data_IF_205773469503
#
_entry.id   IF_205773469503
#
_cell.length_a   1.000
_cell.length_b   1.000
_cell.length_c   1.000
_cell.angle_alpha   90.00
_cell.angle_beta   90.00
_cell.angle_gamma   90.00
#
_symmetry.space_group_name_H-M   'P 1'
#
loop_
_entity.id
_entity.type
_entity.pdbx_description
1 polymer ?
#
# COMPACT_ATOMS: atom_id res chain seq x y z
N UNK A 1 26.53 -31.57 24.60
CA UNK A 1 25.39 -32.27 26.05
C UNK A 1 24.82 -31.68 26.44
N UNK A 2 23.74 -31.32 26.32
CA UNK A 2 23.10 -30.77 27.35
C UNK A 2 22.54 -31.44 28.73
N UNK A 3 22.65 -30.89 29.84
CA UNK A 3 22.25 -31.74 31.03
C UNK A 3 21.32 -31.33 32.12
N UNK A 4 20.26 -31.73 31.99
CA UNK A 4 19.26 -31.63 33.00
C UNK A 4 18.87 -32.42 33.87
N UNK A 5 19.09 -32.56 35.00
CA UNK A 5 18.63 -33.32 35.93
C UNK A 5 19.24 -34.71 36.14
N UNK A 6 20.26 -34.73 35.72
CA UNK A 6 21.50 -35.94 35.57
C UNK A 6 20.90 -36.74 34.10
N UNK A 7 20.22 -36.66 33.60
CA UNK A 7 19.66 -37.32 32.46
C UNK A 7 20.89 -36.28 31.20
N UNK A 8 21.64 -37.60 30.39
CA UNK A 8 22.06 -37.13 28.98
C UNK A 8 21.16 -37.18 27.80
N UNK A 9 20.85 -36.27 27.38
CA UNK A 9 20.13 -35.96 26.11
C UNK A 9 21.40 -36.05 25.10
N UNK A 10 21.17 -36.74 23.83
CA UNK A 10 21.60 -36.53 22.08
C UNK A 10 20.74 -34.78 22.15
N UNK A 11 21.50 -34.14 21.51
CA UNK A 11 21.07 -32.97 21.27
C UNK A 11 19.86 -33.23 19.94
N UNK A 12 20.16 -34.02 19.20
CA UNK A 12 19.18 -34.71 17.78
C UNK A 12 18.06 -35.02 18.01
N UNK A 13 17.73 -36.09 19.47
CA UNK A 13 16.61 -36.49 20.14
C UNK A 13 15.77 -35.06 20.72
N UNK A 14 16.72 -34.23 21.28
CA UNK A 14 15.58 -32.84 21.52
C UNK A 14 15.26 -32.64 20.80
N UNK A 15 15.88 -32.02 19.24
CA UNK A 15 15.32 -31.64 18.34
C UNK A 15 14.56 -32.32 17.41
N UNK A 16 14.35 -33.49 18.06
CA UNK A 16 13.45 -34.20 16.94
C UNK A 16 12.11 -34.12 17.63
N UNK A 17 11.89 -34.77 19.27
CA UNK A 17 10.72 -34.28 20.24
C UNK A 17 10.34 -32.98 19.97
N UNK A 18 11.31 -31.34 20.09
CA UNK A 18 11.01 -30.26 20.09
C UNK A 18 10.31 -30.01 18.53
N UNK A 19 10.55 -30.78 17.65
CA UNK A 19 9.65 -30.52 15.90
C UNK A 19 8.51 -31.16 16.33
N UNK A 20 8.66 -32.33 16.97
CA UNK A 20 7.33 -33.17 16.73
C UNK A 20 6.19 -32.23 17.26
N UNK A 21 6.11 -32.07 18.87
CA UNK A 21 5.43 -31.21 19.62
C UNK A 21 5.06 -30.34 18.10
N UNK A 22 5.64 -29.35 17.39
CA UNK A 22 5.46 -28.03 17.06
C UNK A 22 4.47 -28.44 15.70
N UNK A 23 5.04 -29.86 15.28
CA UNK A 23 4.42 -30.21 14.35
C UNK A 23 2.87 -31.13 14.83
N UNK A 24 2.24 -31.36 15.55
CA UNK A 24 0.95 -32.09 16.52
C UNK A 24 0.21 -30.90 16.77
N UNK A 25 0.89 -29.23 16.96
CA UNK A 25 0.21 -28.54 17.96
C UNK A 25 -1.40 -28.01 16.75
N UNK A 26 -0.29 -28.11 15.19
CA UNK A 26 -1.99 -27.51 14.62
C UNK A 26 -2.98 -28.77 14.74
N UNK A 27 -2.98 -30.01 14.05
CA UNK A 27 -3.89 -30.85 14.22
C UNK A 27 -4.39 -31.24 15.61
N UNK A 28 -3.83 -30.86 16.59
CA UNK A 28 -4.37 -30.81 17.86
C UNK A 28 -5.53 -29.80 18.11
N UNK A 29 -5.15 -28.30 17.29
CA UNK A 29 -6.16 -27.52 17.72
C UNK A 29 -7.17 -27.47 16.57
N UNK A 30 -6.93 -27.95 15.23
CA UNK A 30 -7.85 -28.02 14.25
C UNK A 30 -8.84 -29.08 14.47
N UNK A 31 -8.65 -30.40 15.42
CA UNK A 31 -9.55 -31.75 15.99
C UNK A 31 -10.25 -30.94 17.05
N UNK A 32 -9.89 -30.17 17.63
CA UNK A 32 -10.83 -29.09 18.62
C UNK A 32 -11.77 -28.04 17.65
N UNK A 33 -11.46 -27.54 16.82
CA UNK A 33 -13.18 -26.97 16.05
C UNK A 33 -14.09 -27.60 15.63
N UNK A 34 -14.99 -27.57 16.25
CA UNK A 34 -16.05 -27.86 16.03
C UNK A 34 -16.62 -27.64 14.31
N UNK A 35 -16.72 -28.82 13.54
CA UNK A 35 -17.10 -28.96 12.23
C UNK A 35 -18.76 -28.37 12.26
N UNK A 36 -18.74 -26.96 11.87
CA UNK A 36 -19.79 -25.99 11.77
C UNK A 36 -20.53 -26.15 10.01
N UNK A 37 -21.94 -26.63 9.95
CA UNK A 37 -22.45 -26.34 8.78
C UNK A 37 -22.96 -25.10 8.50
N UNK A 38 -22.69 -24.23 9.38
CA UNK A 38 -22.92 -22.55 8.99
C UNK A 38 -21.81 -21.83 7.56
N UNK A 39 -22.54 -21.94 6.92
CA UNK A 39 -21.97 -21.09 5.78
C UNK A 39 -21.36 -19.30 6.11
N UNK A 40 -20.53 -18.71 5.97
CA UNK A 40 -20.27 -17.86 6.57
C UNK A 40 -21.23 -16.37 6.06
N UNK A 41 -22.37 -17.05 4.83
CA UNK A 41 -23.14 -16.30 5.47
C UNK A 41 -24.31 -16.09 6.14
N UNK A 42 -24.44 -17.45 7.13
CA UNK A 42 -25.25 -17.63 8.47
C UNK A 42 -25.11 -16.70 9.57
N UNK A 43 -23.40 -16.36 8.90
CA UNK A 43 -22.90 -15.25 10.68
C UNK A 43 -22.71 -14.22 9.93
N UNK A 44 -23.15 -13.58 8.68
CA UNK A 44 -23.57 -12.32 8.31
C UNK A 44 -25.13 -11.98 8.33
N UNK A 45 -25.34 -11.44 9.15
CA UNK A 45 -26.85 -10.44 9.93
C UNK A 45 -27.40 -9.88 8.33
N UNK A 46 -28.20 -10.73 7.79
CA UNK A 46 -28.95 -10.03 6.78
C UNK A 46 -29.13 -8.70 6.40
N UNK A 47 -28.31 -8.14 5.54
CA UNK A 47 -28.18 -6.53 5.74
C UNK A 47 -29.87 -5.71 5.01
N UNK A 48 -30.48 -6.70 4.96
CA UNK A 48 -32.09 -6.02 4.82
C UNK A 48 -32.77 -6.01 6.40
N UNK A 49 -31.98 -6.79 7.28
CA UNK A 49 -32.36 -6.40 9.22
C UNK A 49 -31.73 -5.51 9.31
N UNK A 50 -30.54 -4.85 9.40
CA UNK A 50 -29.73 -3.93 9.76
C UNK A 50 -29.96 -2.77 8.69
N UNK A 51 -31.10 -2.65 8.25
CA UNK A 51 -30.49 -1.12 7.27
C UNK A 51 -32.31 -1.05 7.10
N UNK A 52 -33.10 -1.49 7.79
CA UNK A 52 -34.90 -1.07 7.85
C UNK A 52 -34.69 -0.23 9.23
N UNK A 53 -33.53 0.70 9.36
CA UNK A 53 -34.47 1.82 10.26
C UNK A 53 -35.03 2.82 9.46
N UNK A 54 -35.90 2.97 9.77
CA UNK A 54 -36.72 4.60 8.58
C UNK A 54 -35.43 5.46 8.95
N UNK A 55 -34.49 5.53 9.91
CA UNK A 55 -34.00 6.71 10.59
C UNK A 55 -32.62 6.49 9.37
N UNK A 56 -32.03 5.73 9.27
CA UNK A 56 -31.06 5.76 7.45
C UNK A 56 -31.77 6.37 6.00
N UNK A 57 -33.53 6.88 6.48
CA UNK A 57 -33.84 7.81 5.10
C UNK A 57 -34.00 9.29 5.61
N UNK A 58 -33.29 9.99 6.62
CA UNK A 58 -32.99 10.91 7.01
C UNK A 58 -32.19 11.50 5.76
N UNK A 59 -32.62 12.36 5.61
CA UNK A 59 -32.17 13.68 4.29
C UNK A 59 -30.90 14.29 5.34
N UNK A 60 -29.42 14.35 4.85
CA UNK A 60 -28.81 14.65 5.34
C UNK A 60 -28.76 16.57 6.17
N UNK A 61 -28.87 16.30 7.43
CA UNK A 61 -29.37 18.11 7.75
C UNK A 61 -27.99 19.12 7.03
N UNK A 62 -28.51 20.14 7.14
CA UNK A 62 -27.34 20.98 6.96
C UNK A 62 -26.53 20.99 8.42
N UNK A 63 -27.09 20.74 9.79
CA UNK A 63 -25.95 21.24 11.02
C UNK A 63 -25.56 19.48 11.03
N UNK A 64 -25.47 18.38 10.52
CA UNK A 64 -24.41 17.22 10.52
C UNK A 64 -23.94 17.52 9.69
N UNK A 65 -23.37 18.29 8.66
CA UNK A 65 -22.84 18.99 7.59
C UNK A 65 -22.03 19.58 7.79
N UNK A 66 -22.28 20.59 8.50
CA UNK A 66 -21.51 21.33 9.50
C UNK A 66 -20.45 20.81 10.28
N UNK A 67 -21.28 20.34 11.18
CA UNK A 67 -20.23 19.65 11.87
C UNK A 67 -19.15 18.66 11.06
N UNK A 68 -19.60 18.20 10.73
CA UNK A 68 -18.37 17.34 9.76
C UNK A 68 -17.77 18.46 9.34
N UNK A 69 -17.89 19.41 8.63
CA UNK A 69 -16.63 20.33 8.14
C UNK A 69 -16.08 21.00 9.28
N UNK A 70 -16.84 21.16 10.36
CA UNK A 70 -15.83 21.73 11.82
C UNK A 70 -14.84 20.69 12.03
N UNK A 71 -15.25 19.60 11.89
CA UNK A 71 -13.88 18.35 12.02
C UNK A 71 -12.89 19.02 11.33
N UNK A 72 -12.83 19.04 10.32
CA UNK A 72 -11.42 19.67 9.20
C UNK A 72 -10.35 19.90 10.10
N UNK A 73 -9.40 19.76 10.20
CA UNK A 73 -8.73 20.58 10.87
C UNK A 73 -7.51 20.92 9.75
N UNK A 74 -7.00 22.35 10.21
CA UNK A 74 -5.81 23.09 9.51
C UNK A 74 -4.62 22.28 9.39
N UNK A 75 -4.35 21.69 7.59
CA UNK A 75 -3.02 21.40 7.67
C UNK A 75 -2.20 22.07 6.55
N UNK A 76 -1.22 21.43 6.57
CA UNK A 76 -0.49 21.75 5.54
C UNK A 76 -0.72 21.96 4.22
N UNK A 77 -0.43 22.55 3.17
CA UNK A 77 -0.47 22.76 1.47
C UNK A 77 -0.34 21.05 1.16
N UNK A 78 -1.17 20.66 0.31
CA UNK A 78 -1.15 19.54 -0.62
C UNK A 78 0.11 19.06 -1.44
N UNK A 79 -0.36 18.72 -2.37
CA UNK A 79 0.46 18.37 -3.74
C UNK A 79 0.14 19.55 -4.88
N UNK A 80 -0.96 19.64 -4.17
CA UNK A 80 -1.68 20.90 -5.45
C UNK A 80 -1.51 22.16 -4.80
N UNK A 81 -0.96 22.66 -3.63
CA UNK A 81 -0.42 23.97 -3.61
C UNK A 81 -1.34 24.77 -3.01
N UNK A 82 -2.81 24.24 -2.54
CA UNK A 82 -3.91 24.47 -1.73
C UNK A 82 -3.45 24.70 -0.54
N UNK A 83 -3.69 25.51 0.17
CA UNK A 83 -3.66 26.04 1.65
C UNK A 83 -5.41 25.95 2.18
N UNK A 84 -5.27 24.38 2.66
CA UNK A 84 -6.54 23.77 3.47
C UNK A 84 -7.11 25.22 4.07
N UNK A 85 -7.17 26.42 4.30
CA UNK A 85 -7.31 27.61 4.87
C UNK A 85 -8.14 27.67 3.89
N UNK A 86 -7.72 27.68 2.48
CA UNK A 86 -8.61 28.30 1.44
C UNK A 86 -9.99 27.42 1.05
N UNK A 87 -10.15 26.58 1.44
CA UNK A 87 -10.90 25.49 1.73
C UNK A 87 -12.16 25.98 2.82
N UNK A 88 -11.79 26.16 3.83
CA UNK A 88 -12.75 26.71 5.14
C UNK A 88 -12.96 28.19 4.89
N UNK A 89 -12.29 29.29 4.15
CA UNK A 89 -12.65 30.24 4.25
C UNK A 89 -14.07 30.53 2.84
N UNK A 90 -13.73 29.54 1.94
CA UNK A 90 -14.28 29.49 0.44
C UNK A 90 -15.62 28.59 1.05
N UNK A 91 -15.61 28.02 2.07
CA UNK A 91 -16.96 26.83 2.71
C UNK A 91 -18.18 27.71 2.34
N UNK A 92 -17.98 29.26 3.52
CA UNK A 92 -19.23 29.65 3.38
C UNK A 92 -20.05 30.09 1.90
N UNK A 93 -19.02 30.27 0.77
CA UNK A 93 -19.65 30.39 -0.07
C UNK A 93 -20.19 29.20 -1.33
N UNK A 94 -19.63 28.13 -0.55
CA UNK A 94 -19.56 26.60 -1.61
C UNK A 94 -20.55 25.85 -0.69
N UNK A 95 -21.04 26.21 0.54
CA UNK A 95 -21.80 25.42 1.60
C UNK A 95 -23.21 24.67 0.71
N UNK A 96 -23.55 25.59 0.67
CA UNK A 96 -25.13 25.01 0.01
C UNK A 96 -24.65 24.48 -1.24
N UNK A 97 -23.89 24.77 -2.21
CA UNK A 97 -23.97 23.68 -3.63
C UNK A 97 -23.19 21.97 -3.27
N UNK A 98 -22.36 22.46 -2.10
CA UNK A 98 -21.66 20.87 -1.43
C UNK A 98 -22.46 20.51 -1.12
N UNK A 99 -23.58 20.77 0.16
CA UNK A 99 -24.49 20.44 0.40
C UNK A 99 -25.73 19.56 -0.34
N UNK A 100 -26.03 20.18 -1.44
CA UNK A 100 -26.74 19.88 -2.28
C UNK A 100 -26.28 18.02 -3.07
N UNK A 101 -24.91 18.31 -3.14
CA UNK A 101 -24.20 17.42 -3.72
C UNK A 101 -23.97 16.28 -2.84
N UNK A 102 -24.15 16.54 -1.73
CA UNK A 102 -23.39 15.20 -1.09
C UNK A 102 -24.84 14.80 -0.71
N UNK A 103 -25.82 15.30 -0.49
CA UNK A 103 -27.35 14.94 -0.25
C UNK A 103 -28.00 14.11 -1.49
N UNK A 104 -27.58 14.69 -3.01
CA UNK A 104 -28.27 14.34 -3.87
C UNK A 104 -26.96 12.21 -4.15
N UNK A 105 -26.03 12.78 -3.91
CA UNK A 105 -25.00 11.46 -3.88
C UNK A 105 -25.10 10.41 -2.85
N UNK A 106 -26.48 10.74 -1.46
CA UNK A 106 -26.49 9.40 -0.54
C UNK A 106 -27.70 9.24 -1.10
N UNK A 107 -28.72 9.97 -1.57
CA UNK A 107 -30.21 9.74 -2.13
C UNK A 107 -29.69 8.49 -2.95
N UNK A 108 -29.08 9.30 -4.00
CA UNK A 108 -28.74 8.31 -5.23
C UNK A 108 -27.82 7.10 -5.23
N UNK A 109 -27.07 6.79 -4.08
CA UNK A 109 -26.42 5.83 -3.76
C UNK A 109 -24.83 6.00 -4.70
N UNK A 110 -24.70 6.72 -5.40
CA UNK A 110 -24.21 7.22 -6.28
C UNK A 110 -23.15 8.33 -6.39
N UNK A 111 -21.37 7.58 -5.74
CA UNK A 111 -20.29 8.77 -5.74
C UNK A 111 -19.63 8.90 -7.07
N UNK A 112 -19.49 10.25 -7.20
CA UNK A 112 -18.55 10.77 -8.56
C UNK A 112 -17.61 10.00 -8.68
N UNK A 113 -17.08 9.03 -9.32
CA UNK A 113 -15.86 8.56 -9.97
C UNK A 113 -14.29 10.12 -10.10
N UNK A 114 -14.75 11.38 -10.22
CA UNK A 114 -13.89 11.88 -9.77
C UNK A 114 -13.62 12.49 -8.48
N UNK A 115 -14.86 12.02 -7.37
CA UNK A 115 -14.48 12.24 -6.17
C UNK A 115 -14.01 11.34 -5.37
N UNK A 116 -14.59 9.96 -5.69
CA UNK A 116 -13.21 8.75 -5.27
C UNK A 116 -11.51 8.85 -5.15
N UNK A 117 -11.28 10.22 -5.11
CA UNK A 117 -9.98 10.16 -5.62
C UNK A 117 -8.98 10.86 -4.59
N UNK A 118 -8.16 9.51 -3.83
CA UNK A 118 -6.94 9.79 -3.61
C UNK A 118 -6.31 8.82 -4.69
N UNK A 119 -6.74 9.70 -5.84
CA UNK A 119 -5.77 9.12 -7.33
C UNK A 119 -4.60 9.81 -7.08
N UNK A 120 -3.48 8.76 -6.65
CA UNK A 120 -2.07 9.35 -7.00
C UNK A 120 -1.79 9.52 -8.61
N UNK A 121 -1.96 10.98 -8.84
CA UNK A 121 -1.59 11.72 -10.09
C UNK A 121 -1.25 10.31 -11.23
N UNK A 122 -1.74 9.83 -12.37
CA UNK A 122 -1.83 9.03 -13.20
C UNK A 122 -0.67 10.00 -13.99
N UNK A 123 0.10 10.10 -13.52
CA UNK A 123 1.27 10.53 -14.42
C UNK A 123 1.55 9.17 -15.54
N UNK A 124 1.32 10.08 -16.50
CA UNK A 124 1.70 9.25 -17.65
C UNK A 124 2.96 9.25 -18.18
N UNK A 125 3.07 7.96 -18.83
CA UNK A 125 4.25 8.23 -19.57
C UNK A 125 4.84 8.83 -20.33
N UNK A 126 6.21 9.32 -20.76
CA UNK A 126 6.57 10.05 -21.82
C UNK A 126 5.88 8.86 -23.08
N UNK A 127 5.81 9.70 -24.48
CA UNK A 127 4.93 9.23 -25.61
C UNK A 127 6.32 8.54 -26.25
N UNK A 128 7.21 9.03 -26.47
CA UNK A 128 8.01 8.56 -27.18
C UNK A 128 9.22 7.60 -26.44
N UNK A 129 9.75 6.57 -26.82
CA UNK A 129 10.23 5.33 -26.15
C UNK A 129 11.40 4.73 -26.89
N UNK A 130 12.50 5.61 -26.54
CA UNK A 130 14.23 5.10 -27.16
C UNK A 130 14.26 3.72 -26.69
N UNK A 131 14.99 2.89 -27.64
CA UNK A 131 14.86 1.24 -27.21
C UNK A 131 15.83 1.63 -25.84
N UNK A 132 15.36 1.17 -24.67
CA UNK A 132 15.64 0.90 -23.74
C UNK A 132 16.75 -0.34 -23.38
N UNK A 133 17.89 -0.36 -23.04
CA UNK A 133 18.61 -1.43 -22.83
C UNK A 133 17.89 -2.45 -21.47
N UNK A 134 17.84 -4.06 -22.08
CA UNK A 134 17.13 -4.62 -20.86
C UNK A 134 17.57 -4.39 -19.35
N UNK A 135 16.86 -4.91 -18.24
CA UNK A 135 17.21 -4.63 -17.33
C UNK A 135 18.02 -5.94 -16.87
N UNK A 136 19.37 -5.06 -16.29
CA UNK A 136 20.44 -5.94 -15.97
C UNK A 136 20.94 -5.68 -14.46
N UNK A 137 20.64 -6.78 -13.77
CA UNK A 137 21.08 -6.91 -11.99
C UNK A 137 22.46 -6.76 -11.98
N UNK A 138 23.30 -5.92 -11.87
CA UNK A 138 24.51 -5.99 -11.74
C UNK A 138 25.09 -6.64 -10.62
N UNK A 139 24.51 -6.55 -9.47
CA UNK A 139 24.87 -6.93 -8.50
C UNK A 139 24.58 -8.88 -8.32
N UNK A 140 25.28 -9.54 -7.73
CA UNK A 140 24.52 -11.23 -7.55
C UNK A 140 24.03 -10.97 -5.99
N UNK A 141 23.04 -11.72 -5.63
CA UNK A 141 22.30 -11.74 -4.03
C UNK A 141 23.17 -12.13 -3.54
N UNK A 142 24.23 -12.96 -3.86
CA UNK A 142 25.77 -13.22 -2.30
C UNK A 142 25.89 -11.90 -1.94
N UNK A 143 26.51 -11.13 -3.11
CA UNK A 143 27.23 -9.96 -2.32
C UNK A 143 25.89 -8.64 -2.06
N UNK A 144 24.81 -8.82 -2.51
CA UNK A 144 23.63 -8.39 -1.69
C UNK A 144 23.53 -8.95 -0.48
N UNK A 145 23.41 -10.05 -0.12
CA UNK A 145 23.75 -10.20 1.45
C UNK A 145 24.70 -10.36 2.55
N UNK A 146 26.05 -10.26 1.68
CA UNK A 146 27.11 -10.08 2.19
C UNK A 146 27.60 -8.77 2.94
N UNK A 147 27.00 -7.83 1.74
CA UNK A 147 26.45 -6.17 1.83
C UNK A 147 25.38 -5.64 2.92
N UNK A 148 24.83 -6.68 3.01
CA UNK A 148 23.78 -6.59 4.40
C UNK A 148 23.01 -5.81 3.98
N UNK A 149 22.17 -5.19 2.62
CA UNK A 149 21.67 -4.78 1.54
C UNK A 149 20.09 -4.67 2.33
N UNK A 150 19.10 -3.75 3.21
CA UNK A 150 18.34 -4.01 3.56
C UNK A 150 16.70 -4.62 2.25
N UNK A 151 16.13 -5.42 2.28
CA UNK A 151 15.34 -6.29 1.58
C UNK A 151 14.33 -4.80 0.26
N UNK A 152 13.91 -3.76 1.24
CA UNK A 152 13.89 -2.79 0.59
C UNK A 152 14.72 -2.08 -0.87
N UNK A 153 15.89 -2.07 -0.79
CA UNK A 153 17.10 -1.93 -1.39
C UNK A 153 17.66 -3.02 -2.05
N UNK A 154 16.51 -4.12 -3.01
CA UNK A 154 17.70 -4.91 -3.24
C UNK A 154 16.72 -5.04 -4.78
N UNK A 155 17.42 -3.94 -5.02
CA UNK A 155 16.44 -3.42 -6.77
C UNK A 155 17.77 -3.40 -7.71
N UNK A 156 16.91 -2.73 -8.53
CA UNK A 156 18.24 -3.32 -10.02
C UNK A 156 19.30 -2.00 -9.63
N UNK A 157 18.99 -0.87 -8.87
CA UNK A 157 19.69 -0.22 -8.20
C UNK A 157 20.69 -0.16 -7.29
N UNK A 158 20.67 -1.65 -6.87
CA UNK A 158 21.31 -1.69 -5.48
C UNK A 158 23.15 -1.69 -5.46
N UNK A 159 23.32 -1.62 -6.48
CA UNK A 159 24.98 -1.59 -7.06
C UNK A 159 25.51 0.06 -6.83
N UNK A 160 24.59 1.07 -6.31
CA UNK A 160 25.01 1.95 -6.21
C UNK A 160 24.32 2.99 -4.43
N UNK A 161 23.67 2.09 -4.39
CA UNK A 161 22.78 2.08 -2.85
C UNK A 161 24.51 1.83 -1.98
N UNK A 162 25.16 0.52 -2.61
CA UNK A 162 26.29 0.28 -1.76
C UNK A 162 27.19 1.80 -1.06
N UNK A 163 27.37 2.16 -2.18
CA UNK A 163 28.97 3.53 -2.17
C UNK A 163 28.05 4.29 -1.41
N UNK A 164 26.77 4.91 -1.25
CA UNK A 164 26.25 5.42 -0.59
C UNK A 164 25.84 5.16 0.81
N UNK A 165 25.77 3.76 1.03
CA UNK A 165 25.58 3.21 2.64
C UNK A 165 26.93 3.38 2.95
N UNK A 166 27.82 3.50 2.41
CA UNK A 166 29.58 3.13 2.98
C UNK A 166 29.72 4.83 3.27
N UNK A 167 29.22 5.58 2.15
CA UNK A 167 29.84 6.80 2.21
C UNK A 167 28.96 7.66 3.90
N UNK A 168 27.97 7.19 4.10
CA UNK A 168 26.69 7.63 4.87
C UNK A 168 27.30 6.82 6.02
N UNK A 169 27.87 5.80 6.55
CA UNK A 169 28.77 5.42 7.95
C UNK A 169 29.86 5.92 7.94
N UNK A 170 30.43 6.35 7.14
CA UNK A 170 31.88 7.08 7.28
C UNK A 170 31.33 8.61 7.67
N UNK A 171 30.64 9.31 7.60
CA UNK A 171 30.10 10.65 7.70
C UNK A 171 29.35 10.95 8.47
N UNK A 172 29.23 9.72 9.20
CA UNK A 172 28.09 9.22 10.35
C UNK A 172 27.00 10.13 9.87
N UNK A 173 26.35 9.74 8.90
CA UNK A 173 25.19 10.33 8.55
C UNK A 173 24.71 11.74 8.09
N UNK A 174 25.91 12.59 7.68
CA UNK A 174 25.36 14.14 7.86
C UNK A 174 24.78 14.33 6.52
N UNK A 175 23.65 15.27 6.71
CA UNK A 175 23.11 15.53 5.58
C UNK A 175 23.46 16.52 4.24
N UNK A 176 24.58 16.93 4.55
CA UNK A 176 25.38 17.74 3.59
C UNK A 176 26.57 17.20 2.77
N UNK A 177 27.11 15.42 3.16
CA UNK A 177 28.01 14.38 2.93
C UNK A 177 27.36 13.66 1.91
N UNK A 178 28.15 13.29 1.29
CA UNK A 178 27.53 12.30 -0.09
C UNK A 178 26.39 12.46 -0.93
N UNK A 179 26.59 13.72 -1.80
CA UNK A 179 25.33 14.11 -2.67
C UNK A 179 25.54 13.80 -3.78
N UNK A 180 26.63 12.89 -4.28
CA UNK A 180 27.17 12.60 -5.35
C UNK A 180 26.81 11.35 -5.20
N UNK A 181 27.23 10.51 -4.89
CA UNK A 181 26.22 9.06 -4.44
C UNK A 181 24.90 8.44 -4.59
N UNK A 182 24.07 9.97 -3.71
CA UNK A 182 22.76 10.23 -3.43
C UNK A 182 22.57 10.42 -4.65
N UNK A 183 22.85 11.26 -5.37
CA UNK A 183 22.33 11.65 -6.70
C UNK A 183 22.35 10.79 -7.50
N UNK A 184 23.56 9.91 -7.78
CA UNK A 184 23.53 8.53 -8.95
C UNK A 184 22.52 7.88 -8.83
N UNK A 185 21.95 7.29 -7.02
CA UNK A 185 21.50 6.33 -6.81
C UNK A 185 20.03 6.60 -7.01
N UNK A 186 19.79 8.20 -6.53
CA UNK A 186 18.37 8.94 -7.15
C UNK A 186 18.12 8.91 -8.48
N UNK A 187 19.08 9.03 -9.56
CA UNK A 187 18.50 9.05 -10.83
C UNK A 187 18.58 7.29 -11.62
N UNK A 188 19.37 6.46 -11.12
CA UNK A 188 18.80 4.95 -11.13
C UNK A 188 17.47 4.69 -10.69
N UNK A 189 16.83 5.06 -9.26
CA UNK A 189 15.82 4.76 -8.94
C UNK A 189 14.64 5.65 -9.73
N UNK A 190 14.68 6.74 -10.00
CA UNK A 190 14.20 7.63 -11.10
C UNK A 190 13.69 6.88 -12.01
N UNK A 191 14.55 6.52 -13.04
CA UNK A 191 14.81 5.63 -14.28
C UNK A 191 13.99 4.70 -14.12
N UNK A 192 14.15 3.64 -12.98
CA UNK A 192 13.66 2.57 -12.49
C UNK A 192 12.03 2.49 -12.42
N UNK A 193 11.24 3.97 -11.44
CA UNK A 193 10.18 4.01 -11.44
C UNK A 193 9.62 4.52 -12.77
N UNK A 194 9.98 5.31 -14.15
CA UNK A 194 9.57 5.52 -15.13
C UNK A 194 9.18 4.37 -15.88
N UNK A 195 10.01 3.27 -15.97
CA UNK A 195 10.18 1.83 -16.68
C UNK A 195 9.21 1.00 -15.82
N UNK A 196 8.97 1.22 -14.77
CA UNK A 196 7.51 0.42 -14.21
C UNK A 196 6.35 1.49 -14.49
N UNK A 197 6.49 2.72 -14.84
CA UNK A 197 5.09 3.05 -15.18
C UNK A 197 4.94 2.81 -16.41
N UNK A 198 5.74 2.64 -17.19
CA UNK A 198 5.71 2.30 -18.72
C UNK A 198 5.16 1.02 -18.59
N UNK A 199 5.94 0.35 -18.40
CA UNK A 199 5.19 -1.67 -18.78
C UNK A 199 4.09 -1.55 -17.84
N UNK A 200 3.61 -0.71 -16.92
CA UNK A 200 2.18 -0.57 -16.46
C UNK A 200 1.30 -0.41 -17.28
N UNK A 201 1.81 1.16 -18.20
CA UNK A 201 1.01 1.47 -19.37
C UNK A 201 1.02 0.72 -20.94
N UNK A 202 1.93 -0.11 -20.85
CA UNK A 202 1.62 -1.35 -21.96
C UNK A 202 1.06 -2.56 -21.95
N UNK A 203 0.64 -3.49 -20.30
CA UNK A 203 0.05 -3.95 -19.81
C UNK A 203 -1.52 -3.36 -19.90
N UNK A 204 -1.81 -1.72 -20.00
CA UNK A 204 -2.88 -1.52 -19.90
C UNK A 204 -3.79 -1.33 -21.37
N UNK A 205 -2.64 -1.02 -22.00
CA UNK A 205 -3.23 -1.04 -23.66
C UNK A 205 -3.15 -2.14 -24.05
N UNK A 206 -2.76 -3.57 -23.61
CA UNK A 206 -3.25 -4.79 -23.67
C UNK A 206 -4.19 -5.89 -23.27
N UNK A 207 -4.55 -5.16 -22.31
CA UNK A 207 -5.94 -5.77 -21.42
C UNK A 207 -7.19 -4.41 -22.39
N UNK A 208 -6.66 -3.51 -22.63
CA UNK A 208 -8.00 -2.35 -23.39
C UNK A 208 -8.32 -3.04 -25.09
N UNK A 209 -6.89 -3.59 -25.78
CA UNK A 209 -6.85 -4.08 -27.24
C UNK A 209 -7.81 -5.81 -26.69
N UNK A 210 -7.55 -6.31 -25.65
CA UNK A 210 -8.06 -7.90 -25.53
C UNK A 210 -9.39 -7.92 -25.28
N UNK A 211 -9.86 -6.98 -24.13
CA UNK A 211 -11.48 -6.57 -23.76
C UNK A 211 -12.32 -6.00 -25.23
N UNK A 212 -12.00 -5.10 -25.96
CA UNK A 212 -12.33 -4.93 -27.43
C UNK A 212 -12.52 -6.26 -28.39
N UNK A 213 -11.36 -6.69 -27.73
CA UNK A 213 -11.68 -7.94 -29.15
C UNK A 213 -12.46 -9.50 -28.84
N UNK A 214 -12.78 -9.68 -27.48
CA UNK A 214 -13.77 -10.48 -26.73
C UNK A 214 -14.95 -9.55 -26.65
N UNK A 215 -15.02 -8.42 -27.21
CA UNK A 215 -16.84 -7.77 -27.98
C UNK A 215 -17.19 -8.06 -28.88
N UNK A 216 -16.20 -8.77 -29.97
CA UNK A 216 -16.69 -8.84 -31.28
C UNK A 216 -17.38 -10.41 -31.44
#
# INVERSE_FOLDING_TARGET
MIKIENTIFEPNAISHEFNKLFTEISPKLSNKIPNTRALFSDFLLALDECIRSDELSSDLSIEEFEKAFKSIKKKSCGPDEIDGNVIIDCFKQLKDVLFKVFNASIKQRVFPEQSKIAKNSKMNPPSFLPDEPPRKMVLSQKEMMDAEIPLKFRDYCAHLYIPLRKCRIETKMMPWACKHEKHEWEECEVADYYRRMRDKHRENLKKQAENKAGQV
#
